data_IF_409668638895
#
_entry.id   IF_409668638895
#
_cell.length_a   1.000
_cell.length_b   1.000
_cell.length_c   1.000
_cell.angle_alpha   90.00
_cell.angle_beta   90.00
_cell.angle_gamma   90.00
#
_symmetry.space_group_name_H-M   'P 1'
#
loop_
_entity.id
_entity.type
_entity.pdbx_description
1 polymer ?
#
# COMPACT_ATOMS: atom_id res chain seq x y z
N UNK A 1 -17.00 -5.80 3.30
CA UNK A 1 -16.60 -6.89 4.91
C UNK A 1 -17.06 -7.69 4.81
N UNK A 2 -17.65 -8.35 3.65
CA UNK A 2 -18.12 -9.58 3.38
C UNK A 2 -17.12 -10.70 3.62
N UNK A 3 -15.83 -10.34 3.88
CA UNK A 3 -15.01 -11.57 4.24
C UNK A 3 -14.01 -11.55 4.88
N UNK A 4 -14.32 -10.69 6.04
CA UNK A 4 -13.60 -10.56 7.39
C UNK A 4 -14.31 -11.49 8.03
N UNK A 5 -13.79 -12.58 8.92
CA UNK A 5 -13.98 -13.02 9.93
C UNK A 5 -13.87 -12.47 10.95
N UNK A 6 -14.46 -12.79 12.33
CA UNK A 6 -14.24 -12.02 13.73
C UNK A 6 -12.86 -12.72 14.07
N UNK A 7 -12.90 -13.54 13.52
CA UNK A 7 -11.24 -14.48 13.98
C UNK A 7 -9.92 -13.07 13.66
N UNK A 8 -9.70 -12.92 14.71
CA UNK A 8 -8.27 -12.20 14.62
C UNK A 8 -6.94 -12.34 14.17
N UNK A 9 -7.20 -13.53 13.66
CA UNK A 9 -5.47 -14.96 13.37
C UNK A 9 -5.88 -14.48 11.89
N UNK A 10 -4.92 -13.33 11.65
CA UNK A 10 -4.66 -13.43 9.53
C UNK A 10 -3.31 -12.80 9.91
N UNK A 11 -3.14 -12.64 8.62
CA UNK A 11 -1.44 -12.33 7.93
C UNK A 11 -2.18 -10.85 7.05
N UNK A 12 -0.87 -10.10 6.61
CA UNK A 12 -1.27 -9.25 5.86
C UNK A 12 0.07 -8.61 5.39
N UNK A 13 0.02 -9.08 3.66
CA UNK A 13 1.45 -9.39 2.70
C UNK A 13 0.96 -8.04 2.03
N UNK A 14 1.83 -6.83 1.67
CA UNK A 14 1.70 -5.93 0.73
C UNK A 14 2.28 -6.13 -0.03
N UNK A 15 2.76 -5.81 -1.24
CA UNK A 15 3.78 -5.65 -2.58
C UNK A 15 4.19 -4.41 -2.91
N UNK A 16 5.14 -3.78 -3.04
CA UNK A 16 5.29 -2.51 -3.47
C UNK A 16 6.75 -2.84 -4.70
N UNK A 17 6.59 -2.31 -5.96
CA UNK A 17 7.86 -1.92 -6.68
C UNK A 17 7.44 -1.32 -7.94
N UNK A 18 7.94 -0.94 -9.00
CA UNK A 18 8.48 -0.94 -10.22
C UNK A 18 7.17 -1.44 -11.31
N UNK A 19 6.75 -0.71 -12.48
CA UNK A 19 6.28 -2.11 -13.72
C UNK A 19 7.09 -3.05 -13.90
N UNK A 20 6.41 -4.19 -14.40
CA UNK A 20 7.08 -5.68 -15.24
C UNK A 20 7.80 -6.54 -13.98
N UNK A 21 8.26 -5.96 -12.45
CA UNK A 21 9.11 -6.47 -11.52
C UNK A 21 8.28 -7.92 -11.25
N UNK A 22 6.81 -8.22 -11.81
CA UNK A 22 6.60 -9.45 -11.98
C UNK A 22 5.60 -9.51 -10.02
N UNK A 23 5.00 -8.20 -9.67
CA UNK A 23 4.44 -8.10 -8.34
C UNK A 23 3.27 -9.09 -8.10
N UNK A 24 2.63 -9.11 -9.34
CA UNK A 24 1.41 -9.88 -9.11
C UNK A 24 1.09 -11.43 -9.29
N UNK A 25 2.36 -11.74 -10.26
CA UNK A 25 3.21 -12.86 -10.15
C UNK A 25 3.25 -13.22 -8.96
N UNK A 26 3.88 -12.62 -8.12
CA UNK A 26 4.68 -13.12 -7.04
C UNK A 26 3.19 -13.16 -6.18
N UNK A 27 2.79 -12.80 -5.81
CA UNK A 27 1.12 -12.53 -4.97
C UNK A 27 -0.05 -13.70 -5.26
N UNK A 28 0.43 -13.96 -7.26
CA UNK A 28 -0.93 -15.13 -6.87
C UNK A 28 0.04 -16.86 -6.72
N UNK A 29 1.07 -16.65 -6.61
CA UNK A 29 2.05 -18.22 -5.98
C UNK A 29 1.86 -17.72 -4.63
N UNK A 30 1.67 -17.01 -3.73
CA UNK A 30 1.53 -16.34 -2.36
C UNK A 30 -0.10 -16.95 -2.40
N UNK A 31 -0.97 -16.94 -3.17
CA UNK A 31 -2.40 -16.50 -3.20
C UNK A 31 -2.86 -17.90 -3.11
N UNK A 32 -2.54 -19.32 -4.26
CA UNK A 32 -2.90 -20.29 -4.18
C UNK A 32 -3.99 -20.64 -4.42
N UNK A 33 -4.35 -19.71 -5.70
CA UNK A 33 -5.88 -19.84 -6.20
C UNK A 33 -6.23 -21.52 -6.44
N UNK A 34 -7.37 -21.82 -5.78
CA UNK A 34 -7.54 -22.83 -6.13
C UNK A 34 -9.54 -22.55 -6.53
N UNK A 35 -10.06 -23.17 -8.23
CA UNK A 35 -10.78 -22.94 -8.39
C UNK A 35 -11.80 -23.55 -8.37
N UNK A 36 -12.03 -24.69 -7.08
CA UNK A 36 -12.72 -25.28 -6.35
C UNK A 36 -13.17 -25.05 -5.11
N UNK A 37 -12.30 -24.24 -4.60
CA UNK A 37 -12.44 -23.75 -3.32
C UNK A 37 -13.44 -22.32 -3.66
N UNK A 38 -14.73 -22.26 -2.94
CA UNK A 38 -16.18 -21.76 -2.54
C UNK A 38 -15.50 -20.29 -1.91
N UNK A 39 -15.87 -19.43 -3.05
CA UNK A 39 -15.17 -17.73 -2.30
C UNK A 39 -14.41 -16.97 -2.64
N UNK A 40 -13.41 -18.36 -3.18
CA UNK A 40 -12.15 -17.22 -4.00
C UNK A 40 -12.18 -16.48 -5.14
N UNK A 41 -11.58 -15.41 -5.17
CA UNK A 41 -11.49 -14.39 -6.31
C UNK A 41 -10.33 -15.09 -7.05
N UNK A 42 -10.82 -14.53 -8.41
CA UNK A 42 -9.88 -14.70 -9.60
C UNK A 42 -8.48 -14.72 -9.27
N UNK A 43 -7.81 -15.00 -9.42
CA UNK A 43 -5.98 -14.81 -9.34
C UNK A 43 -5.90 -12.83 -9.51
N UNK A 44 -4.84 -12.09 -9.25
CA UNK A 44 -4.56 -11.07 -9.41
C UNK A 44 -4.36 -10.83 -11.26
N UNK A 45 -4.51 -10.01 -11.84
CA UNK A 45 -4.55 -9.59 -13.30
C UNK A 45 -2.58 -9.44 -13.65
N UNK A 46 -2.25 -10.42 -14.25
CA UNK A 46 -0.81 -10.09 -14.65
C UNK A 46 -0.81 -9.66 -15.72
N UNK A 47 0.23 -8.36 -16.69
CA UNK A 47 0.64 -8.02 -17.37
C UNK A 47 0.50 -9.67 -18.62
N UNK A 48 -0.66 -8.91 -19.48
CA UNK A 48 -0.51 -9.86 -21.28
C UNK A 48 0.39 -9.43 -21.63
N UNK A 49 0.63 -9.82 -22.56
CA UNK A 49 1.36 -9.29 -24.03
C UNK A 49 0.73 -8.35 -24.68
N UNK A 50 -0.18 -8.18 -24.82
CA UNK A 50 -0.85 -6.72 -25.13
C UNK A 50 -0.89 -5.73 -24.19
N UNK A 51 -1.20 -5.52 -22.55
CA UNK A 51 -0.70 -4.52 -22.14
C UNK A 51 0.68 -4.55 -22.17
N UNK A 52 1.50 -5.29 -22.13
CA UNK A 52 3.25 -4.74 -22.24
C UNK A 52 3.16 -4.22 -23.89
N UNK A 53 3.00 -4.47 -24.78
CA UNK A 53 2.89 -3.86 -26.28
C UNK A 53 2.33 -2.56 -26.56
N UNK A 54 1.19 -2.12 -25.49
CA UNK A 54 0.91 -0.89 -25.13
C UNK A 54 1.12 0.08 -24.15
N UNK A 55 2.21 -0.79 -23.69
CA UNK A 55 3.15 0.39 -22.56
C UNK A 55 2.06 0.37 -21.42
N UNK A 56 1.43 -0.15 -21.20
CA UNK A 56 -0.19 0.14 -20.00
C UNK A 56 0.42 -0.85 -18.51
N UNK A 57 0.00 -0.12 -17.08
CA UNK A 57 0.09 -1.15 -16.32
C UNK A 57 -1.03 -1.59 -15.99
N UNK A 58 -1.24 -2.78 -15.36
CA UNK A 58 -2.00 -4.20 -15.21
C UNK A 58 -3.10 -3.24 -13.66
N UNK A 59 -2.37 -3.22 -12.70
CA UNK A 59 -2.91 -3.14 -11.32
C UNK A 59 -3.11 -1.84 -11.36
N UNK A 60 -4.30 -1.22 -10.94
CA UNK A 60 -4.77 0.11 -10.68
C UNK A 60 -5.23 0.25 -9.49
N UNK A 61 -4.59 1.21 -8.25
CA UNK A 61 -4.60 1.00 -7.13
C UNK A 61 -4.28 0.59 -6.04
N UNK A 62 -5.09 -0.57 -5.11
CA UNK A 62 -4.44 -1.70 -3.88
C UNK A 62 -5.59 -2.34 -4.48
N UNK A 63 -5.58 -3.56 -4.64
CA UNK A 63 -6.43 -4.68 -4.99
C UNK A 63 -5.77 -5.80 -4.02
N UNK A 64 -7.17 -6.22 -3.14
CA UNK A 64 -6.76 -6.95 -2.13
C UNK A 64 -7.56 -8.24 -2.17
N UNK A 65 -6.94 -9.58 -1.78
CA UNK A 65 -7.26 -10.73 -1.81
C UNK A 65 -7.55 -11.32 -0.45
N UNK A 66 -7.82 -12.68 -0.21
CA UNK A 66 -7.41 -13.17 0.95
C UNK A 66 -7.57 -14.80 0.69
N UNK A 67 -6.35 -15.39 0.99
CA UNK A 67 -6.39 -16.63 0.60
C UNK A 67 -7.20 -17.74 1.56
N UNK A 68 -6.92 -19.03 0.99
CA UNK A 68 -7.61 -20.16 2.36
C UNK A 68 -6.86 -19.98 3.36
N UNK A 69 -5.43 -19.93 3.54
CA UNK A 69 -4.82 -19.95 4.74
C UNK A 69 -4.70 -18.71 5.48
N UNK A 70 -5.96 -18.06 5.02
CA UNK A 70 -6.28 -16.57 5.84
C UNK A 70 -5.21 -15.39 5.84
N UNK A 71 -4.46 -15.58 4.75
CA UNK A 71 -3.35 -14.31 4.62
C UNK A 71 -4.19 -13.22 3.61
N UNK A 72 -3.95 -12.03 3.99
CA UNK A 72 -4.45 -10.99 3.21
C UNK A 72 -3.26 -10.09 2.44
N UNK A 73 -3.69 -10.42 1.27
CA UNK A 73 -2.80 -9.76 0.39
C UNK A 73 -3.21 -8.63 0.00
N UNK A 74 -2.06 -7.87 -0.64
CA UNK A 74 -2.72 -6.40 -1.48
C UNK A 74 -1.48 -6.34 -2.08
N UNK A 75 -2.22 -6.34 -3.48
CA UNK A 75 -1.36 -6.09 -4.81
C UNK A 75 -1.79 -4.55 -4.96
N UNK A 76 0.03 -3.91 -5.73
CA UNK A 76 -0.75 -2.63 -6.03
C UNK A 76 0.05 -2.07 -7.00
N UNK A 77 -0.73 -0.93 -7.84
CA UNK A 77 -0.54 -0.17 -8.88
C UNK A 77 1.47 -0.19 -8.65
N UNK A 78 2.25 -0.19 -9.74
CA UNK A 78 3.42 0.30 -9.94
C UNK A 78 3.68 1.75 -9.53
N UNK A 79 5.10 2.06 -8.61
CA UNK A 79 5.60 2.90 -8.03
C UNK A 79 6.58 3.20 -9.35
N UNK A 80 6.38 4.60 -10.09
CA UNK A 80 7.93 4.97 -11.09
C UNK A 80 7.06 4.39 -12.14
N UNK A 81 5.93 4.37 -12.29
CA UNK A 81 5.08 3.88 -13.54
C UNK A 81 4.64 4.92 -14.65
N UNK A 82 5.28 4.88 -15.59
CA UNK A 82 5.33 6.24 -16.61
C UNK A 82 3.72 6.18 -16.98
N UNK A 83 3.39 5.20 -17.20
CA UNK A 83 1.84 4.84 -17.88
C UNK A 83 0.77 4.61 -16.47
N UNK A 84 0.79 5.00 -15.54
CA UNK A 84 0.00 5.95 -13.96
C UNK A 84 0.03 7.42 -14.14
N UNK A 85 1.65 7.81 -14.74
CA UNK A 85 1.25 9.40 -14.59
C UNK A 85 1.06 9.46 -15.87
N UNK A 86 0.96 8.83 -17.08
CA UNK A 86 0.33 9.46 -18.01
C UNK A 86 -1.54 9.43 -18.00
N UNK A 87 -1.85 8.61 -17.21
CA UNK A 87 -3.49 8.51 -16.71
C UNK A 87 -3.86 9.69 -15.77
N UNK A 88 -2.58 9.97 -14.90
CA UNK A 88 -3.16 11.19 -14.12
C UNK A 88 -2.87 12.25 -14.07
N UNK A 89 -2.50 12.57 -15.53
CA UNK A 89 -1.71 13.90 -16.18
C UNK A 89 -3.50 13.65 -17.45
N UNK A 90 -3.69 14.77 -17.40
CA UNK A 90 -5.49 15.37 -18.10
C UNK A 90 -5.24 14.97 -19.72
N UNK A 91 -5.89 14.57 -20.57
CA UNK A 91 -6.43 14.98 -21.60
C UNK A 91 -6.34 16.52 -22.14
N UNK A 92 -6.65 17.36 -21.59
CA UNK A 92 -6.55 18.73 -21.62
C UNK A 92 -5.69 19.20 -21.53
N UNK A 93 -4.06 18.74 -21.36
CA UNK A 93 -3.13 19.38 -21.24
C UNK A 93 -2.93 20.28 -19.58
N UNK A 94 -3.85 20.14 -19.26
CA UNK A 94 -3.79 20.33 -17.47
C UNK A 94 -2.40 19.48 -17.11
N UNK A 95 -1.96 20.19 -16.19
CA UNK A 95 -1.02 18.94 -15.58
C UNK A 95 -1.09 19.16 -14.08
N UNK A 96 -2.33 19.83 -13.59
CA UNK A 96 -2.79 20.18 -12.33
C UNK A 96 -3.48 18.92 -11.60
N UNK A 97 -3.29 18.28 -10.44
CA UNK A 97 -4.09 17.53 -10.04
C UNK A 97 -4.45 17.60 -8.67
N UNK A 98 -6.06 18.12 -8.02
CA UNK A 98 -6.31 18.68 -7.29
C UNK A 98 -6.02 16.88 -6.04
N UNK A 99 -5.41 17.29 -4.92
CA UNK A 99 -4.93 16.55 -3.95
C UNK A 99 -6.08 16.31 -2.81
N UNK A 100 -5.53 15.37 -1.95
CA UNK A 100 -6.67 15.48 -0.49
C UNK A 100 -6.69 16.12 0.05
N UNK A 101 -5.90 17.23 0.15
CA UNK A 101 -5.71 18.40 0.90
C UNK A 101 -6.37 19.61 0.52
N UNK A 102 -7.07 19.44 -1.12
CA UNK A 102 -7.86 20.63 -1.95
C UNK A 102 -6.92 21.42 -2.75
N UNK A 103 -5.33 21.11 -2.18
CA UNK A 103 -4.68 21.82 -3.51
C UNK A 103 -4.23 21.53 -4.47
N UNK A 104 -3.85 22.24 -5.41
CA UNK A 104 -4.02 21.67 -7.27
C UNK A 104 -2.01 21.63 -7.19
N UNK A 105 -1.80 20.38 -7.29
CA UNK A 105 -0.08 20.41 -7.27
C UNK A 105 0.29 19.80 -8.99
N UNK A 106 1.30 19.98 -8.96
CA UNK A 106 1.32 19.63 -10.70
C UNK A 106 1.43 17.82 -10.65
N UNK A 107 0.82 16.97 -12.17
CA UNK A 107 1.02 15.45 -12.20
C UNK A 107 1.96 15.35 -11.49
N UNK A 108 3.40 15.25 -11.50
CA UNK A 108 4.73 14.72 -11.34
C UNK A 108 4.58 14.74 -9.96
N UNK A 109 4.38 15.84 -9.15
CA UNK A 109 4.70 16.25 -7.65
C UNK A 109 3.67 15.46 -7.08
N UNK A 110 2.41 15.40 -7.89
CA UNK A 110 1.16 14.80 -7.34
C UNK A 110 1.42 13.10 -7.05
N UNK A 111 2.41 12.62 -8.32
CA UNK A 111 2.20 10.93 -8.23
C UNK A 111 3.36 10.68 -7.31
N UNK A 112 4.27 11.44 -6.90
CA UNK A 112 5.51 11.48 -6.33
C UNK A 112 4.89 11.40 -4.96
N UNK A 113 4.40 12.11 -4.14
CA UNK A 113 3.38 12.34 -3.46
C UNK A 113 2.57 10.63 -3.17
N UNK A 114 1.79 10.20 -4.30
CA UNK A 114 1.26 9.33 -4.04
C UNK A 114 1.73 8.05 -4.27
N UNK A 115 2.69 7.74 -4.18
CA UNK A 115 3.87 6.83 -4.56
C UNK A 115 4.01 6.61 -2.68
N UNK A 116 4.39 7.93 -2.34
CA UNK A 116 5.19 7.72 -0.91
C UNK A 116 3.99 7.72 -0.24
N UNK A 117 2.40 8.15 -0.22
CA UNK A 117 1.57 7.39 0.74
C UNK A 117 1.19 6.67 0.34
N UNK A 118 1.57 5.56 -0.61
CA UNK A 118 0.91 3.74 -0.54
C UNK A 118 2.11 3.15 0.11
N UNK A 119 3.62 3.98 -0.26
CA UNK A 119 4.37 3.36 0.63
C UNK A 119 4.27 2.99 2.39
N UNK A 120 3.75 4.35 2.81
CA UNK A 120 3.32 4.60 4.14
C UNK A 120 2.29 3.76 4.54
N UNK A 121 1.28 3.64 3.81
CA UNK A 121 0.65 2.83 4.00
C UNK A 121 0.07 1.45 4.12
N UNK A 122 1.52 0.79 3.32
CA UNK A 122 1.81 -0.27 3.45
C UNK A 122 2.28 -0.67 4.66
N UNK A 123 3.79 0.51 4.84
CA UNK A 123 4.52 0.04 6.20
C UNK A 123 3.51 0.40 7.33
N UNK A 124 1.91 1.01 7.30
CA UNK A 124 1.45 1.26 8.35
C UNK A 124 0.81 0.21 8.49
N UNK A 125 0.10 -0.57 7.63
CA UNK A 125 -1.42 -1.60 7.79
C UNK A 125 -0.89 -3.36 7.59
N UNK A 126 0.91 -3.54 6.95
CA UNK A 126 0.60 -4.52 6.71
C UNK A 126 2.16 -5.54 8.02
N UNK A 127 1.78 -6.71 7.75
CA UNK A 127 2.97 -7.20 8.78
C UNK A 127 4.48 -7.53 7.87
N UNK A 128 4.08 -8.11 6.43
CA UNK A 128 5.10 -7.70 5.73
C UNK A 128 5.00 -7.34 4.85
N UNK A 129 6.15 -6.32 3.97
CA UNK A 129 6.23 -5.66 3.00
C UNK A 129 6.71 -6.31 2.16
N UNK A 130 6.83 -6.54 0.71
CA UNK A 130 7.40 -7.08 -0.42
C UNK A 130 7.97 -6.18 -1.56
N UNK A 131 9.25 -5.56 -1.41
CA UNK A 131 9.65 -5.13 -1.90
C UNK A 131 10.36 -5.59 -3.03
N UNK A 132 9.87 -5.23 -4.04
CA UNK A 132 10.40 -6.01 -5.58
C UNK A 132 10.57 -4.77 -6.41
N UNK A 133 12.35 -5.20 -7.17
CA UNK A 133 13.01 -4.74 -7.87
C UNK A 133 13.69 -5.26 -8.98
N UNK A 134 14.07 -4.06 -10.03
CA UNK A 134 15.23 -5.01 -10.98
C UNK A 134 16.21 -4.84 -10.65
N UNK A 135 16.91 -5.65 -10.56
CA UNK A 135 18.07 -5.67 -9.99
C UNK A 135 18.75 -5.59 -8.32
N UNK A 136 19.92 -5.23 -7.86
CA UNK A 136 20.28 -4.96 -6.32
C UNK A 136 20.55 -3.42 -6.75
N UNK A 137 20.73 -2.65 -7.68
CA UNK A 137 21.22 -1.55 -7.79
C UNK A 137 19.75 -0.12 -8.09
N UNK A 138 18.52 -1.04 -7.31
CA UNK A 138 17.75 0.01 -7.76
C UNK A 138 17.07 1.12 -6.81
N UNK A 139 18.30 2.40 -6.77
CA UNK A 139 18.64 3.37 -6.08
C UNK A 139 16.84 4.58 -5.87
N UNK A 140 16.37 4.04 -6.99
CA UNK A 140 15.29 5.03 -6.50
C UNK A 140 14.03 4.17 -5.31
N UNK A 141 13.72 2.89 -5.47
CA UNK A 141 13.34 1.97 -4.56
C UNK A 141 13.70 2.26 -3.32
N UNK A 142 14.95 2.13 -3.20
CA UNK A 142 15.79 2.64 -1.77
C UNK A 142 15.69 3.78 -1.24
N UNK A 143 15.77 4.81 -2.00
CA UNK A 143 15.41 6.13 -1.72
C UNK A 143 14.01 6.40 -1.33
N UNK A 144 13.01 6.01 -1.90
CA UNK A 144 11.85 5.54 -1.43
C UNK A 144 11.48 5.07 -0.17
N UNK A 145 11.97 4.29 -0.07
CA UNK A 145 11.91 3.62 1.22
C UNK A 145 12.25 3.89 2.34
N UNK A 146 13.29 4.93 2.47
CA UNK A 146 14.12 5.63 3.14
C UNK A 146 13.28 6.81 3.63
N UNK A 147 12.39 7.37 2.37
CA UNK A 147 11.46 8.08 2.91
C UNK A 147 10.72 8.01 3.30
N UNK A 148 9.73 6.75 2.76
CA UNK A 148 8.85 6.03 3.92
C UNK A 148 8.59 5.81 5.18
N UNK A 149 10.04 5.09 5.53
CA UNK A 149 10.37 4.80 6.75
C UNK A 149 10.82 5.77 7.88
N UNK A 150 11.38 7.07 7.02
CA UNK A 150 11.54 8.80 7.53
C UNK A 150 10.11 8.87 8.15
N UNK A 151 9.48 9.14 7.01
CA UNK A 151 7.51 9.41 7.42
C UNK A 151 6.78 8.83 8.52
N UNK A 152 6.88 7.68 8.20
CA UNK A 152 6.43 6.20 8.82
C UNK A 152 6.24 6.68 10.72
N UNK A 153 7.46 7.43 10.97
CA UNK A 153 8.01 7.86 12.49
C UNK A 153 6.70 9.00 12.80
N UNK A 154 6.03 10.10 12.26
CA UNK A 154 5.22 10.52 12.30
C UNK A 154 3.96 10.40 12.33
N UNK A 155 3.62 8.57 12.12
CA UNK A 155 2.22 8.97 11.84
C UNK A 155 1.94 7.13 12.95
N UNK A 156 1.07 7.82 13.84
CA UNK A 156 0.34 7.00 14.79
C UNK A 156 0.32 5.76 14.29
N UNK A 157 0.03 4.50 15.04
CA UNK A 157 -0.52 3.27 14.33
C UNK A 157 -1.97 3.27 14.54
N UNK A 158 -2.39 2.87 13.38
CA UNK A 158 -3.66 2.98 12.79
C UNK A 158 -4.90 2.23 13.75
N UNK A 159 -4.41 0.92 14.54
CA UNK A 159 -5.11 0.08 15.46
C UNK A 159 -4.85 1.17 17.47
N UNK A 160 -3.71 2.02 16.97
CA UNK A 160 -4.12 2.84 18.49
C UNK A 160 -5.25 3.56 18.51
N UNK A 161 -5.70 4.55 17.30
CA UNK A 161 -7.30 5.30 17.31
C UNK A 161 -8.44 4.69 17.40
N UNK A 162 -8.37 3.20 16.97
CA UNK A 162 -9.65 2.95 17.40
C UNK A 162 -10.34 2.81 19.42
N UNK A 163 -9.10 2.68 19.69
CA UNK A 163 -9.56 2.88 21.82
C UNK A 163 -10.11 4.16 22.08
N UNK A 164 -9.72 5.26 21.22
CA UNK A 164 -10.32 6.92 21.67
C UNK A 164 -12.09 6.69 21.20
N UNK A 165 -12.12 5.71 20.47
CA UNK A 165 -13.75 5.90 20.53
C UNK A 165 -14.89 5.11 20.79
N UNK A 166 -14.25 3.91 21.94
CA UNK A 166 -14.92 3.38 22.54
C UNK A 166 -15.40 3.81 24.61
N UNK A 167 -15.21 4.78 24.49
CA UNK A 167 -15.33 5.64 26.10
C UNK A 167 -15.97 6.62 26.18
N UNK A 168 -17.43 7.00 24.72
CA UNK A 168 -18.26 7.80 24.91
C UNK A 168 -19.32 8.08 26.34
N UNK A 169 -19.62 7.45 27.30
CA UNK A 169 -20.22 7.85 28.21
C UNK A 169 -19.77 8.23 29.54
N UNK A 170 -19.29 9.51 29.81
CA UNK A 170 -19.56 9.92 31.29
C UNK A 170 -18.94 10.89 31.30
N UNK A 171 -19.87 12.28 31.98
CA UNK A 171 -19.82 13.49 32.17
C UNK A 171 -18.47 14.49 33.23
N UNK A 172 -17.59 14.89 32.94
CA UNK A 172 -17.40 16.61 33.24
C UNK A 172 -15.85 16.51 34.05
N UNK A 173 -15.02 17.98 33.78
CA UNK A 173 -14.39 18.32 34.07
C UNK A 173 -12.94 18.42 33.69
N UNK A 174 -12.44 20.14 33.01
CA UNK A 174 -11.56 20.40 32.64
C UNK A 174 -10.28 20.09 33.31
N UNK A 175 -9.36 19.20 32.55
CA UNK A 175 -7.84 18.91 33.27
C UNK A 175 -7.20 19.67 32.29
N UNK A 176 -6.73 20.58 31.71
CA UNK A 176 -5.23 20.79 30.67
C UNK A 176 -4.12 19.63 30.75
N UNK A 177 -4.38 19.19 29.66
CA UNK A 177 -3.80 17.68 29.02
C UNK A 177 -2.38 18.27 28.46
N UNK A 178 -1.32 18.61 29.29
CA UNK A 178 -0.22 18.59 28.35
C UNK A 178 0.04 17.73 27.70
N UNK A 179 0.67 17.57 26.54
CA UNK A 179 1.22 16.76 25.27
C UNK A 179 1.96 15.80 25.88
N UNK A 180 1.50 14.71 26.31
CA UNK A 180 2.18 13.46 26.88
C UNK A 180 1.98 12.98 25.69
N UNK A 181 3.53 12.62 24.58
CA UNK A 181 3.45 11.60 23.71
C UNK A 181 3.64 10.22 24.47
N UNK A 182 2.98 9.09 24.03
CA UNK A 182 2.96 8.01 24.82
C UNK A 182 4.36 7.72 24.72
N UNK A 183 4.99 8.14 25.47
CA UNK A 183 6.91 7.14 25.93
C UNK A 183 6.14 5.46 25.91
N UNK A 184 6.94 4.99 24.99
CA UNK A 184 6.96 3.47 25.03
C UNK A 184 6.07 2.30 24.32
N UNK A 185 4.77 2.80 23.33
CA UNK A 185 4.62 2.02 22.19
C UNK A 185 5.99 1.59 21.43
N UNK A 186 6.08 0.60 21.27
CA UNK A 186 7.13 0.07 19.78
C UNK A 186 6.18 0.38 18.61
N UNK A 187 6.59 1.23 18.05
CA UNK A 187 6.02 2.02 16.68
C UNK A 187 6.43 1.04 15.92
N UNK A 188 4.57 0.52 15.17
CA UNK A 188 4.79 -0.27 14.42
C UNK A 188 5.23 -0.15 13.26
N UNK A 189 5.72 -1.32 12.47
CA UNK A 189 5.89 -0.68 10.80
C UNK A 189 6.72 -1.99 10.15
N UNK A 190 5.41 -2.11 9.26
CA UNK A 190 5.80 -3.69 8.61
C UNK A 190 7.31 -4.28 8.27
N UNK A 191 7.42 -5.44 8.06
CA UNK A 191 8.70 -5.44 7.79
C UNK A 191 9.06 -5.71 6.83
N UNK A 192 10.34 -5.37 6.15
CA UNK A 192 10.03 -4.93 4.77
C UNK A 192 10.78 -6.20 4.07
N UNK A 193 10.91 -7.04 2.93
CA UNK A 193 11.05 -8.22 2.39
C UNK A 193 11.70 -7.72 1.04
N UNK A 194 12.49 -7.89 0.63
CA UNK A 194 13.87 -7.55 -0.44
C UNK A 194 13.49 -8.59 -1.27
N UNK A 195 13.09 -8.60 -2.44
CA UNK A 195 13.01 -9.45 -3.85
C UNK A 195 13.74 -8.70 -4.81
N UNK A 196 14.69 -9.39 -5.52
CA UNK A 196 15.64 -8.73 -6.78
C UNK A 196 15.17 -9.95 -7.68
N UNK A 197 14.63 -9.42 -9.07
CA UNK A 197 14.38 -9.37 -9.98
C UNK A 197 15.32 -9.57 -11.22
N UNK A 198 15.22 -10.45 -12.09
CA UNK A 198 16.48 -10.05 -12.85
C UNK A 198 16.44 -9.31 -14.05
#
# INVERSE_FOLDING_TARGET
MQFLTDNTEFTVVGVIGPPGVGKSTIMNEIYGFDPTSPGMLPPFAIQSEETRANARHCTVGIEPRISSERIILLDTQPVFSPSVLAEITRPDGSSTVPVLSGETLHSELAYELMNIQLGVLLASVCHSCLVVSEGVHDLNMWRSLSTVDLLKHGIPDPSSVTTAHSQGSNLGTDKDNKDKFPEGGEEYMATPIFIHTR
#
